data_IF_566268490892
#
_entry.id   IF_566268490892
#
_cell.length_a   1.000
_cell.length_b   1.000
_cell.length_c   1.000
_cell.angle_alpha   90.00
_cell.angle_beta   90.00
_cell.angle_gamma   90.00
#
_symmetry.space_group_name_H-M   'P 1'
#
loop_
_entity.id
_entity.type
_entity.pdbx_description
1 polymer ?
#
# COMPACT_ATOMS: atom_id res chain seq x y z
N UNK A 1 19.13 15.72 -10.47
CA UNK A 1 18.49 13.97 -9.18
C UNK A 1 19.57 13.89 -8.70
N UNK A 2 18.95 13.78 -7.44
CA UNK A 2 19.91 13.21 -6.12
C UNK A 2 20.48 11.93 -6.21
N UNK A 3 21.60 11.45 -6.14
CA UNK A 3 22.38 9.88 -6.10
C UNK A 3 21.29 9.11 -5.66
N UNK A 4 20.62 9.34 -4.79
CA UNK A 4 20.32 7.75 -3.42
C UNK A 4 18.73 7.97 -4.42
N UNK A 5 18.03 8.90 -5.12
CA UNK A 5 16.98 8.27 -6.01
C UNK A 5 17.33 7.84 -7.09
N UNK A 6 18.35 7.71 -7.73
CA UNK A 6 19.10 7.15 -9.09
C UNK A 6 18.88 5.58 -8.71
N UNK A 7 19.95 5.53 -7.80
CA UNK A 7 19.89 3.64 -6.91
C UNK A 7 18.63 3.13 -6.55
N UNK A 8 17.77 3.76 -6.39
CA UNK A 8 16.42 2.97 -6.09
C UNK A 8 15.88 2.50 -7.24
N UNK A 9 16.11 3.83 -7.98
CA UNK A 9 15.37 3.28 -9.84
C UNK A 9 16.20 2.29 -10.30
N UNK A 10 17.58 1.86 -10.15
CA UNK A 10 18.13 0.92 -10.93
C UNK A 10 18.14 -0.19 -10.09
N UNK A 11 17.29 -0.29 -9.32
CA UNK A 11 17.03 -1.84 -8.25
C UNK A 11 16.60 -2.65 -9.60
N UNK A 12 16.72 -4.21 -9.59
CA UNK A 12 16.28 -4.96 -10.22
C UNK A 12 15.26 -5.99 -9.62
N UNK A 13 15.91 -5.96 -7.88
CA UNK A 13 14.57 -6.80 -7.10
C UNK A 13 14.24 -5.99 -5.97
N UNK A 14 12.84 -6.73 -5.32
CA UNK A 14 12.52 -5.48 -4.30
C UNK A 14 13.36 -5.61 -3.15
N UNK A 15 14.08 -6.60 -3.21
CA UNK A 15 15.14 -6.75 -1.64
C UNK A 15 16.21 -5.91 -2.18
N UNK A 16 16.61 -5.66 -3.24
CA UNK A 16 17.46 -4.62 -3.48
C UNK A 16 17.03 -3.02 -3.52
N UNK A 17 15.91 -2.86 -3.42
CA UNK A 17 14.77 -1.91 -3.65
C UNK A 17 15.06 -1.55 -2.17
N UNK A 18 14.91 -2.37 -1.34
CA UNK A 18 14.46 -2.20 0.43
C UNK A 18 15.56 -1.52 0.95
N UNK A 19 16.57 -2.85 0.53
CA UNK A 19 17.78 -2.12 0.78
C UNK A 19 18.75 -0.96 1.06
N UNK A 20 18.55 -0.75 -0.07
CA UNK A 20 18.74 0.49 -1.33
C UNK A 20 18.08 1.69 0.12
N UNK A 21 17.06 1.56 0.10
CA UNK A 21 15.69 2.72 1.05
C UNK A 21 16.44 2.63 2.34
N UNK A 22 16.97 1.60 2.80
CA UNK A 22 16.87 1.42 4.86
C UNK A 22 18.38 2.24 4.61
N UNK A 23 19.46 2.37 3.66
CA UNK A 23 20.70 2.85 3.18
C UNK A 23 20.32 4.12 3.70
N UNK A 24 19.54 4.83 2.59
CA UNK A 24 18.96 6.31 2.59
C UNK A 24 18.10 6.92 3.58
N UNK A 25 17.33 6.36 3.94
CA UNK A 25 17.01 6.65 5.21
C UNK A 25 17.39 7.00 6.51
N UNK A 26 18.46 6.06 6.55
CA UNK A 26 19.53 6.12 7.46
C UNK A 26 20.81 6.80 7.42
N UNK A 27 20.71 7.69 6.35
CA UNK A 27 21.34 8.92 5.35
C UNK A 27 20.93 10.43 6.06
N UNK A 28 19.37 9.81 5.99
CA UNK A 28 18.51 11.18 6.93
C UNK A 28 18.73 10.86 8.44
N UNK A 29 19.31 10.50 8.91
CA UNK A 29 19.49 10.45 10.23
C UNK A 29 18.16 9.56 10.66
N UNK A 30 17.31 8.61 10.34
CA UNK A 30 16.10 7.91 10.90
C UNK A 30 17.06 6.26 11.97
N UNK A 31 16.81 6.57 12.75
CA UNK A 31 17.26 5.07 13.49
C UNK A 31 16.57 4.23 13.68
N UNK A 32 15.29 4.46 13.18
CA UNK A 32 14.50 2.91 12.69
C UNK A 32 13.26 3.56 11.96
N UNK A 33 12.79 2.50 11.13
CA UNK A 33 12.07 2.93 9.79
C UNK A 33 11.35 1.10 9.52
N UNK A 34 10.17 1.50 9.01
CA UNK A 34 9.16 0.49 8.54
C UNK A 34 8.38 0.91 6.89
N UNK A 35 8.30 0.06 6.34
CA UNK A 35 7.81 0.27 4.90
C UNK A 35 6.74 -1.50 5.34
N UNK A 36 5.48 -1.09 5.37
CA UNK A 36 4.43 -2.06 5.07
C UNK A 36 3.24 -2.17 4.27
N UNK A 37 3.47 -2.62 2.99
CA UNK A 37 2.40 -2.69 1.88
C UNK A 37 1.57 -4.20 1.69
N UNK A 38 0.39 -4.07 1.72
CA UNK A 38 -0.39 -5.11 1.61
C UNK A 38 -1.19 -4.97 -0.02
N UNK A 39 -0.63 -5.92 -0.64
CA UNK A 39 -1.16 -5.80 -2.21
C UNK A 39 -2.77 -5.88 -2.22
N UNK A 40 -3.54 -5.31 -3.08
CA UNK A 40 -4.86 -4.98 -3.41
C UNK A 40 -5.61 -6.11 -3.12
N UNK A 41 -6.69 -5.88 -2.06
CA UNK A 41 -7.64 -6.81 -1.80
C UNK A 41 -7.01 -8.55 -1.17
N UNK A 42 -5.72 -8.03 -0.49
CA UNK A 42 -5.48 -9.51 0.30
C UNK A 42 -5.47 -8.88 1.67
N UNK A 43 -5.40 -10.11 2.75
CA UNK A 43 -5.19 -9.83 4.57
C UNK A 43 -3.56 -9.01 4.44
N UNK A 44 -3.68 -7.92 5.38
CA UNK A 44 -2.57 -7.56 5.35
C UNK A 44 -1.76 -8.76 6.40
N UNK A 45 -2.26 -9.69 6.90
CA UNK A 45 -1.44 -11.22 7.13
C UNK A 45 -1.03 -11.91 5.95
N UNK A 46 -1.00 -11.34 4.91
CA UNK A 46 -1.25 -12.63 3.59
C UNK A 46 0.32 -12.93 2.74
N UNK A 47 0.41 -13.95 2.38
CA UNK A 47 1.49 -14.24 2.26
C UNK A 47 2.33 -13.61 0.87
N UNK A 48 1.49 -12.56 0.35
CA UNK A 48 1.46 -11.16 -0.58
C UNK A 48 2.10 -9.89 0.21
N UNK A 49 2.07 -9.82 1.62
CA UNK A 49 2.45 -8.63 1.88
C UNK A 49 3.84 -8.21 2.28
N UNK A 50 4.49 -7.16 2.12
CA UNK A 50 5.53 -6.65 1.88
C UNK A 50 6.07 -6.08 3.12
N UNK A 51 7.06 -6.49 4.41
CA UNK A 51 7.16 -5.60 5.38
C UNK A 51 8.70 -5.53 5.45
N UNK A 52 8.94 -4.51 5.40
CA UNK A 52 10.14 -4.15 6.05
C UNK A 52 10.57 -3.13 7.17
N UNK A 53 11.57 -3.54 7.68
CA UNK A 53 11.86 -2.94 9.04
C UNK A 53 13.45 -2.71 9.55
N UNK A 54 13.67 -1.78 9.77
CA UNK A 54 15.54 -1.39 10.77
C UNK A 54 15.09 -1.07 12.02
N UNK A 55 16.13 -1.17 12.51
CA UNK A 55 16.37 -0.15 13.94
C UNK A 55 15.32 -0.42 14.76
N UNK A 56 14.59 -1.75 15.11
CA UNK A 56 13.49 -2.23 16.08
C UNK A 56 14.10 -3.13 16.79
N UNK A 57 14.10 -3.16 17.90
CA UNK A 57 14.20 -4.57 18.93
C UNK A 57 13.28 -5.25 17.93
N UNK A 58 14.17 -7.08 18.34
CA UNK A 58 13.31 -8.04 18.47
C UNK A 58 12.16 -7.91 19.09
N UNK A 59 12.08 -7.65 20.23
CA UNK A 59 10.91 -7.46 20.68
C UNK A 59 9.23 -6.96 20.18
N UNK A 60 9.82 -5.87 19.88
CA UNK A 60 8.91 -4.75 19.08
C UNK A 60 8.27 -5.27 17.86
N UNK A 61 9.61 -5.57 16.72
CA UNK A 61 9.03 -6.48 15.85
C UNK A 61 8.25 -7.60 16.14
N UNK A 62 8.23 -8.29 16.87
CA UNK A 62 7.50 -9.83 17.30
C UNK A 62 6.13 -9.17 18.10
N UNK A 63 6.10 -8.44 18.59
CA UNK A 63 4.58 -7.47 18.42
C UNK A 63 4.17 -6.78 17.96
N UNK A 64 5.11 -6.51 16.58
CA UNK A 64 3.60 -5.28 15.92
C UNK A 64 3.37 -6.42 14.80
N UNK A 65 4.45 -7.33 14.77
CA UNK A 65 3.89 -8.40 13.46
C UNK A 65 2.90 -9.28 14.02
N UNK A 66 2.42 -9.56 15.40
CA UNK A 66 1.46 -9.99 15.79
C UNK A 66 0.01 -9.30 15.20
N UNK A 67 -0.78 -10.15 14.62
CA UNK A 67 -2.10 -9.31 14.07
C UNK A 67 -2.94 -8.95 14.90
N UNK A 68 -2.76 -9.15 16.30
CA UNK A 68 -3.77 -8.88 17.44
C UNK A 68 -3.19 -7.57 17.73
N UNK A 69 -1.96 -7.35 18.29
CA UNK A 69 -1.24 -6.12 18.31
C UNK A 69 -1.26 -4.93 16.91
N UNK A 70 -1.42 -5.24 16.23
CA UNK A 70 -1.55 -4.50 14.35
C UNK A 70 -2.28 -3.69 14.31
N UNK A 71 -3.84 -3.92 15.00
CA UNK A 71 -4.69 -3.60 15.40
C UNK A 71 -4.96 -2.50 16.06
N UNK A 72 -3.67 -2.58 16.78
CA UNK A 72 -3.55 -1.64 17.95
C UNK A 72 -2.80 -0.58 18.11
N UNK A 73 -2.48 -0.44 16.86
CA UNK A 73 -0.95 0.55 16.63
C UNK A 73 -2.26 1.90 15.65
N UNK A 74 -3.02 2.89 16.08
CA UNK A 74 -3.49 3.54 15.33
C UNK A 74 -2.95 4.50 14.09
N UNK A 75 -1.89 4.31 14.00
CA UNK A 75 -0.88 5.54 12.99
C UNK A 75 -1.20 4.99 11.79
N UNK A 76 -0.89 4.04 11.41
CA UNK A 76 -0.99 3.84 9.74
C UNK A 76 -2.11 4.09 9.31
N UNK A 77 -3.20 3.72 10.13
CA UNK A 77 -4.72 3.52 9.42
C UNK A 77 -5.22 5.28 9.51
N UNK A 78 -4.82 6.11 10.70
CA UNK A 78 -5.35 7.38 10.84
C UNK A 78 -4.40 7.80 9.86
N UNK A 79 -3.24 7.88 9.23
CA UNK A 79 -2.34 8.68 8.44
C UNK A 79 -2.67 8.52 7.33
N UNK A 80 -3.29 7.24 6.72
CA UNK A 80 -3.77 7.00 5.45
C UNK A 80 -4.83 7.36 5.39
N UNK A 81 -6.08 7.81 6.28
CA UNK A 81 -7.25 8.30 6.01
C UNK A 81 -7.14 9.88 5.76
N UNK A 82 -6.52 10.41 6.71
CA UNK A 82 -5.58 11.85 6.42
C UNK A 82 -5.28 11.90 4.80
N UNK A 83 -4.25 11.25 4.49
CA UNK A 83 -3.81 11.14 2.85
C UNK A 83 -2.90 12.25 3.27
N UNK A 84 -2.38 12.51 4.26
CA UNK A 84 -1.13 13.07 4.29
C UNK A 84 0.21 12.81 5.30
N UNK A 85 1.53 13.71 4.43
CA UNK A 85 2.60 13.49 6.16
C UNK A 85 2.60 13.72 6.82
N UNK A 86 2.92 13.45 7.82
CA UNK A 86 2.82 14.32 9.35
C UNK A 86 3.76 13.17 10.69
N UNK A 87 4.03 14.48 11.04
CA UNK A 87 4.79 13.86 12.32
C UNK A 87 4.30 12.60 13.22
N UNK A 88 5.07 11.58 13.92
CA UNK A 88 4.66 10.88 14.82
C UNK A 88 3.63 11.10 15.85
N UNK A 89 4.21 12.18 16.80
CA UNK A 89 3.47 12.89 17.64
C UNK A 89 2.19 14.10 17.22
N UNK A 90 2.41 14.22 16.28
CA UNK A 90 0.85 14.95 15.51
C UNK A 90 0.08 13.71 15.38
N UNK A 91 0.35 12.36 14.60
CA UNK A 91 -0.32 11.03 14.40
C UNK A 91 -1.16 10.47 16.10
N UNK A 92 0.04 10.72 17.21
CA UNK A 92 -0.49 9.90 18.52
C UNK A 92 -0.83 10.57 19.11
N UNK A 93 -0.83 11.78 19.53
CA UNK A 93 -1.62 13.06 19.66
C UNK A 93 -3.16 13.29 19.96
N UNK A 94 -3.89 12.31 18.88
CA UNK A 94 -5.06 12.85 18.74
C UNK A 94 -6.32 11.93 19.91
N UNK A 95 -7.49 13.09 20.38
CA UNK A 95 -8.19 12.16 21.14
C UNK A 95 -8.89 11.37 20.60
N UNK A 96 -9.33 10.42 21.49
CA UNK A 96 -9.93 8.74 21.26
C UNK A 96 -9.46 7.92 20.59
N UNK A 97 -7.93 7.52 21.53
CA UNK A 97 -7.17 6.36 21.65
C UNK A 97 -8.08 5.52 22.42
N UNK A 98 -8.52 4.12 22.06
CA UNK A 98 -8.42 3.05 23.29
C UNK A 98 -7.17 2.98 24.06
N UNK A 99 -7.26 2.15 25.33
CA UNK A 99 -5.95 1.67 26.18
C UNK A 99 -5.20 1.11 25.57
N UNK A 100 -5.69 -0.07 24.84
CA UNK A 100 -4.91 -0.43 24.05
C UNK A 100 -3.60 0.15 23.02
N UNK A 101 -4.48 1.42 22.37
CA UNK A 101 -3.81 1.84 21.64
C UNK A 101 -2.63 2.72 22.54
N UNK A 102 -2.78 3.25 23.32
CA UNK A 102 -2.25 4.36 24.25
C UNK A 102 -0.68 3.30 24.43
N UNK A 103 -1.42 2.06 25.01
CA UNK A 103 -0.16 1.20 25.46
C UNK A 103 0.86 0.97 24.00
N UNK A 104 0.39 0.80 22.82
CA UNK A 104 1.29 0.57 21.83
C UNK A 104 2.20 1.71 21.73
N UNK A 105 1.70 2.75 21.89
CA UNK A 105 2.64 4.28 21.42
C UNK A 105 3.70 4.53 22.92
N UNK A 106 3.30 4.02 23.93
CA UNK A 106 4.32 4.27 25.11
C UNK A 106 5.29 2.72 24.89
N UNK A 107 5.26 1.73 24.40
CA UNK A 107 6.26 0.70 24.18
C UNK A 107 7.01 1.37 23.20
N UNK A 108 6.73 1.51 22.22
CA UNK A 108 7.28 2.70 21.17
C UNK A 108 8.90 3.38 21.87
N UNK A 109 7.86 4.56 22.66
CA UNK A 109 8.70 5.18 23.92
C UNK A 109 9.87 5.05 24.49
N UNK A 110 9.52 3.47 24.96
CA UNK A 110 10.26 2.86 25.91
C UNK A 110 11.57 2.41 25.48
N UNK A 111 11.38 2.61 23.70
CA UNK A 111 12.76 2.03 23.14
C UNK A 111 13.45 3.54 22.51
N UNK A 112 13.75 4.54 23.13
CA UNK A 112 13.90 5.46 23.02
C UNK A 112 13.72 5.73 21.34
N UNK A 113 12.47 5.60 21.05
CA UNK A 113 11.73 6.14 19.94
C UNK A 113 11.05 7.54 20.38
N UNK A 114 11.55 8.79 20.09
CA UNK A 114 11.17 10.11 20.85
C UNK A 114 10.14 10.69 19.81
N UNK A 115 10.57 10.93 18.52
CA UNK A 115 9.65 11.21 16.99
C UNK A 115 9.87 10.42 16.07
N UNK A 116 9.10 10.86 14.71
CA UNK A 116 9.32 10.12 13.48
C UNK A 116 8.13 11.10 12.75
N UNK A 117 8.38 10.32 11.48
CA UNK A 117 7.77 10.83 9.95
C UNK A 117 6.71 9.71 9.95
N UNK A 118 5.64 9.90 9.21
CA UNK A 118 4.71 8.88 9.26
C UNK A 118 4.24 9.36 7.78
N UNK A 119 4.21 8.48 6.73
CA UNK A 119 4.10 8.67 4.81
C UNK A 119 3.15 7.84 4.25
N UNK A 120 1.88 8.55 4.03
CA UNK A 120 0.86 7.38 3.24
C UNK A 120 1.41 7.26 2.20
N UNK A 121 1.13 6.39 1.45
CA UNK A 121 2.05 6.09 0.35
C UNK A 121 1.27 5.46 -0.70
N UNK A 122 0.65 6.07 -1.83
CA UNK A 122 -0.63 5.50 -2.51
C UNK A 122 0.45 4.96 -4.25
N UNK A 123 -0.38 3.63 -4.23
CA UNK A 123 0.43 3.19 -5.61
C UNK A 123 -0.80 2.83 -6.40
N UNK A 124 -0.16 2.35 -7.84
CA UNK A 124 -1.02 2.18 -9.08
C UNK A 124 -1.66 0.78 -8.39
N UNK A 125 -2.82 0.58 -9.03
CA UNK A 125 -3.97 -0.29 -9.14
C UNK A 125 -4.05 -1.00 -7.59
N UNK A 126 -4.73 0.32 -6.99
CA UNK A 126 -4.89 0.01 -5.13
C UNK A 126 -4.09 -0.50 -4.60
N UNK A 127 -2.63 -0.65 -4.99
CA UNK A 127 -1.19 -0.95 -4.20
C UNK A 127 -0.53 0.34 -2.75
N UNK A 128 -1.67 0.37 -2.40
CA UNK A 128 -1.08 1.15 -0.92
C UNK A 128 -0.53 1.02 0.04
N UNK A 129 0.37 1.84 0.68
CA UNK A 129 1.39 1.49 1.38
C UNK A 129 1.41 2.65 2.39
N UNK A 130 2.14 2.47 3.57
CA UNK A 130 2.14 3.19 4.71
C UNK A 130 4.06 2.69 5.16
N UNK A 131 4.62 4.40 5.53
CA UNK A 131 6.12 3.93 6.22
C UNK A 131 6.18 5.18 7.50
N UNK A 132 7.13 4.95 8.30
CA UNK A 132 7.16 5.51 9.43
C UNK A 132 8.30 5.49 9.36
N UNK A 133 9.40 6.67 9.96
CA UNK A 133 10.50 6.38 10.30
C UNK A 133 10.93 7.33 11.57
N UNK A 134 11.72 6.67 12.31
CA UNK A 134 11.52 7.40 13.60
C UNK A 134 13.38 7.78 13.71
N UNK A 135 12.79 8.51 14.80
CA UNK A 135 14.44 9.26 15.22
C UNK A 135 14.26 9.49 17.03
N UNK A 136 15.69 9.13 17.53
CA UNK A 136 16.07 9.61 18.98
C UNK A 136 15.67 10.87 19.78
N UNK A 137 15.08 11.73 18.39
CA UNK A 137 14.74 13.25 18.83
C UNK A 137 13.82 14.09 18.39
N UNK A 138 12.72 14.83 18.90
CA UNK A 138 12.02 15.19 18.90
C UNK A 138 12.00 16.32 17.36
N UNK A 139 11.23 16.46 16.36
CA UNK A 139 11.17 16.80 15.18
C UNK A 139 10.70 18.40 15.66
N UNK A 140 10.80 19.67 15.36
CA UNK A 140 10.46 20.82 14.93
C UNK A 140 10.00 21.46 13.50
N UNK A 141 9.64 22.46 14.05
CA UNK A 141 9.53 23.27 12.44
C UNK A 141 11.02 23.24 11.08
N UNK A 142 11.93 23.75 12.01
CA UNK A 142 13.20 23.14 10.93
C UNK A 142 13.71 22.20 10.41
N UNK A 143 12.67 20.85 10.80
CA UNK A 143 13.00 19.88 10.11
C UNK A 143 12.31 19.16 9.00
N UNK A 144 11.24 20.56 8.53
CA UNK A 144 10.46 20.41 7.21
C UNK A 144 11.21 19.94 6.26
N UNK A 145 12.37 20.26 5.72
CA UNK A 145 13.05 20.23 4.62
C UNK A 145 13.25 18.73 4.65
N UNK A 146 13.53 17.67 6.18
CA UNK A 146 13.73 16.56 6.09
C UNK A 146 12.53 15.69 5.77
N UNK A 147 11.49 16.00 6.70
CA UNK A 147 10.12 15.30 6.84
C UNK A 147 9.84 15.17 5.18
N UNK A 148 10.09 16.64 4.15
CA UNK A 148 10.15 16.51 2.74
C UNK A 148 10.69 15.47 2.05
N UNK A 149 11.75 15.37 2.82
CA UNK A 149 13.06 14.54 1.68
C UNK A 149 12.64 13.05 2.51
N UNK A 150 12.07 12.56 3.31
CA UNK A 150 11.47 11.27 3.62
C UNK A 150 10.61 10.84 2.62
N UNK A 151 9.69 11.84 2.59
CA UNK A 151 8.34 11.56 2.17
C UNK A 151 8.51 11.22 0.46
N UNK A 152 9.97 12.05 0.10
CA UNK A 152 9.96 12.23 -1.31
C UNK A 152 10.67 10.83 -1.67
N UNK A 153 11.38 10.10 -0.51
CA UNK A 153 12.49 8.79 -0.92
C UNK A 153 11.01 7.76 -1.00
N UNK A 154 10.00 7.58 0.28
CA UNK A 154 9.46 6.44 0.48
C UNK A 154 8.53 6.34 -1.19
N UNK A 155 8.04 7.49 -1.49
CA UNK A 155 7.14 7.24 -2.40
C UNK A 155 7.59 7.22 -4.19
N UNK A 156 8.95 7.56 -3.67
CA UNK A 156 9.71 6.60 -4.86
C UNK A 156 10.18 5.02 -4.61
N UNK A 157 10.42 5.22 -3.74
CA UNK A 157 10.86 3.78 -3.39
C UNK A 157 9.47 2.72 -3.67
N UNK A 158 8.38 3.27 -2.99
CA UNK A 158 6.90 2.39 -3.14
C UNK A 158 6.47 2.32 -4.63
N UNK A 159 7.02 3.71 -5.22
CA UNK A 159 6.62 3.07 -6.85
C UNK A 159 7.62 2.43 -7.55
N UNK A 160 8.49 1.86 -7.17
CA UNK A 160 9.84 1.18 -7.85
C UNK A 160 9.28 -0.11 -7.51
N UNK A 161 8.63 -0.83 -5.83
CA UNK A 161 8.39 -1.59 -5.50
C UNK A 161 7.00 -2.23 -6.43
N UNK A 162 6.17 -1.28 -6.91
CA UNK A 162 5.00 -1.34 -7.28
C UNK A 162 5.26 -1.80 -8.66
N UNK A 163 6.44 -1.72 -9.32
CA UNK A 163 6.44 -2.23 -10.67
C UNK A 163 7.42 -3.61 -10.38
N UNK A 164 8.29 -3.50 -9.32
CA UNK A 164 8.84 -4.76 -9.54
C UNK A 164 7.62 -6.12 -8.99
N UNK A 165 7.13 -5.56 -8.47
CA UNK A 165 5.77 -6.93 -8.02
C UNK A 165 5.13 -6.85 -9.04
N UNK A 166 4.66 -5.63 -10.27
CA UNK A 166 3.52 -6.10 -10.40
C UNK A 166 4.68 -7.21 -12.16
N UNK A 167 5.75 -6.54 -12.57
CA UNK A 167 6.78 -7.73 -13.16
C UNK A 167 6.86 -9.55 -12.72
N UNK A 168 6.70 -9.67 -11.18
CA UNK A 168 6.82 -10.58 -10.98
C UNK A 168 5.47 -11.52 -10.28
N UNK A 169 4.58 -10.81 -10.27
CA UNK A 169 3.14 -11.62 -9.53
C UNK A 169 2.00 -11.80 -10.80
N UNK A 170 1.95 -11.06 -11.69
CA UNK A 170 0.83 -11.22 -12.58
C UNK A 170 1.30 -11.53 -14.28
N UNK A 171 1.21 -12.33 -15.22
CA UNK A 171 1.40 -12.75 -16.12
C UNK A 171 0.24 -11.63 -17.00
N UNK A 172 0.37 -10.65 -18.21
CA UNK A 172 -0.47 -9.78 -18.35
C UNK A 172 -1.53 -10.51 -19.10
N UNK A 173 -3.09 -10.49 -18.62
CA UNK A 173 -4.24 -11.00 -19.25
C UNK A 173 -4.87 -10.00 -20.26
N UNK A 174 -4.30 -10.62 -21.85
CA UNK A 174 -5.39 -9.77 -22.34
C UNK A 174 -6.93 -9.84 -22.71
N UNK A 175 -8.08 -8.91 -22.53
CA UNK A 175 -9.20 -8.48 -22.35
C UNK A 175 -9.42 -8.14 -23.44
N UNK A 176 -10.46 -8.62 -24.79
CA UNK A 176 -11.36 -7.81 -25.72
C UNK A 176 -12.00 -5.98 -25.56
N UNK A 177 -11.67 -5.62 -26.68
CA UNK A 177 -13.07 -4.43 -26.27
C UNK A 177 -14.38 -4.63 -25.55
N UNK A 178 -14.78 -5.79 -26.20
CA UNK A 178 -16.11 -5.86 -25.93
C UNK A 178 -16.12 -6.59 -24.32
N UNK A 179 -15.18 -7.26 -23.70
CA UNK A 179 -14.82 -7.80 -22.63
C UNK A 179 -14.61 -6.93 -21.44
N UNK A 180 -13.98 -5.49 -22.09
CA UNK A 180 -13.54 -4.56 -21.21
C UNK A 180 -14.92 -3.38 -20.92
N UNK A 181 -15.78 -3.17 -22.11
CA UNK A 181 -16.73 -2.67 -21.79
C UNK A 181 -18.08 -3.47 -20.97
N UNK A 182 -18.34 -5.00 -21.01
CA UNK A 182 -18.74 -5.98 -20.11
C UNK A 182 -17.98 -5.79 -18.69
N UNK A 183 -17.18 -5.49 -18.52
CA UNK A 183 -16.72 -5.72 -17.02
C UNK A 183 -16.88 -4.26 -16.42
N UNK A 184 -16.50 -2.96 -17.26
CA UNK A 184 -16.76 -1.67 -16.90
C UNK A 184 -18.34 -1.65 -16.36
N UNK A 185 -19.42 -2.29 -17.25
CA UNK A 185 -20.86 -1.69 -16.56
C UNK A 185 -20.83 -2.64 -15.58
N UNK A 186 -20.64 -4.21 -15.66
CA UNK A 186 -20.19 -5.14 -14.30
C UNK A 186 -19.97 -4.49 -12.82
N UNK A 187 -18.46 -3.63 -13.01
CA UNK A 187 -18.25 -2.81 -11.81
C UNK A 187 -19.31 -1.13 -11.62
N UNK A 188 -19.97 -1.51 -12.57
CA UNK A 188 -21.18 -0.10 -12.03
C UNK A 188 -22.34 -0.70 -11.96
N UNK A 189 -22.39 -2.12 -11.37
CA UNK A 189 -23.56 -2.22 -10.58
C UNK A 189 -24.64 -3.05 -11.35
N UNK A 190 -24.69 -2.82 -13.44
CA UNK A 190 -25.47 -2.93 -13.73
C UNK A 190 -25.95 -4.68 -14.17
N UNK A 191 -27.17 -5.10 -14.33
CA UNK A 191 -27.07 -6.68 -14.52
C UNK A 191 -27.09 -7.10 -16.55
N UNK A 192 -26.73 -8.05 -16.38
CA UNK A 192 -26.40 -8.61 -17.78
C UNK A 192 -27.55 -8.21 -18.90
N UNK A 193 -28.61 -8.19 -18.46
CA UNK A 193 -30.26 -7.85 -19.59
C UNK A 193 -29.72 -6.05 -19.24
N UNK A 194 -29.53 -5.23 -18.05
CA UNK A 194 -29.05 -3.69 -18.71
C UNK A 194 -27.80 -3.66 -19.40
N UNK A 195 -26.71 -4.56 -19.18
CA UNK A 195 -25.44 -4.61 -20.28
C UNK A 195 -25.82 -5.07 -21.66
N UNK A 196 -26.69 -5.70 -22.07
CA UNK A 196 -26.76 -6.04 -23.13
C UNK A 196 -27.77 -4.59 -23.60
N UNK A 197 -28.56 -3.98 -22.98
CA UNK A 197 -29.54 -2.83 -23.80
C UNK A 197 -28.19 -1.59 -23.85
N UNK A 198 -27.19 -1.51 -22.74
CA UNK A 198 -26.13 -0.33 -23.15
C UNK A 198 -25.53 -1.19 -24.30
N UNK A 199 -24.95 -1.66 -24.49
CA UNK A 199 -24.18 -2.08 -25.74
C UNK A 199 -24.74 -2.56 -27.02
N UNK A 200 -26.20 -2.91 -26.90
CA UNK A 200 -27.20 -3.12 -28.29
C UNK A 200 -26.64 -4.17 -28.74
N UNK A 201 -26.60 -5.32 -28.06
CA UNK A 201 -26.29 -6.91 -28.14
C UNK A 201 -27.12 -7.83 -27.08
N UNK A 202 -27.49 -9.24 -26.87
CA UNK A 202 -28.39 -9.50 -26.79
C UNK A 202 -27.53 -10.29 -25.41
N UNK A 203 -29.01 -10.80 -24.08
CA UNK A 203 -27.77 -11.08 -22.77
C UNK A 203 -27.16 -11.94 -22.81
N UNK A 204 -27.63 -13.37 -23.63
CA UNK A 204 -26.72 -14.48 -23.71
C UNK A 204 -25.40 -14.01 -24.26
N UNK A 205 -25.62 -13.05 -25.37
CA UNK A 205 -23.56 -12.65 -25.38
C UNK A 205 -23.52 -12.32 -23.81
N UNK A 206 -23.62 -11.23 -23.65
CA UNK A 206 -23.46 -10.87 -22.14
C UNK A 206 -22.76 -12.04 -21.52
N UNK A 207 -23.25 -12.79 -21.42
CA UNK A 207 -23.07 -14.14 -20.38
C UNK A 207 -22.04 -15.12 -21.07
N UNK A 208 -21.96 -15.33 -22.64
CA UNK A 208 -20.62 -15.39 -22.99
C UNK A 208 -19.31 -14.84 -22.77
N UNK A 209 -19.59 -13.05 -22.81
CA UNK A 209 -18.27 -12.46 -22.11
C UNK A 209 -17.94 -12.21 -20.64
N UNK A 210 -18.76 -12.27 -19.89
CA UNK A 210 -18.98 -12.57 -18.47
C UNK A 210 -18.22 -13.81 -18.23
N UNK A 211 -18.18 -15.28 -18.87
CA UNK A 211 -17.86 -16.55 -18.64
C UNK A 211 -16.16 -16.19 -19.03
N UNK A 212 -16.10 -15.97 -20.24
CA UNK A 212 -14.63 -16.05 -20.52
C UNK A 212 -13.85 -14.91 -19.67
N UNK A 213 -14.26 -13.65 -19.27
CA UNK A 213 -14.10 -12.92 -18.20
C UNK A 213 -13.48 -13.65 -16.85
N UNK A 214 -13.94 -14.47 -16.57
CA UNK A 214 -14.30 -15.25 -15.17
C UNK A 214 -13.04 -16.89 -15.66
N UNK A 215 -13.05 -17.04 -16.99
CA UNK A 215 -11.91 -18.03 -17.49
C UNK A 215 -10.78 -16.71 -17.46
N UNK A 216 -10.39 -16.12 -18.09
CA UNK A 216 -8.97 -15.23 -18.03
C UNK A 216 -8.44 -15.01 -16.44
N UNK A 217 -9.47 -14.46 -15.87
CA UNK A 217 -8.88 -13.89 -14.46
C UNK A 217 -9.00 -15.25 -13.41
N UNK A 218 -10.05 -16.36 -13.68
CA UNK A 218 -9.64 -17.80 -12.67
C UNK A 218 -9.95 -17.73 -11.71
N UNK A 219 -11.68 -16.76 -11.94
CA UNK A 219 -12.21 -16.67 -10.88
C UNK A 219 -14.25 -17.20 -11.10
N UNK A 220 -14.78 -17.40 -10.10
CA UNK A 220 -16.00 -17.54 -10.30
C UNK A 220 -17.46 -16.88 -9.89
N UNK A 221 -17.17 -15.95 -9.40
CA UNK A 221 -18.33 -14.99 -9.32
C UNK A 221 -18.15 -13.40 -9.83
N UNK A 222 -19.12 -12.71 -10.14
CA UNK A 222 -19.05 -11.17 -10.49
C UNK A 222 -18.19 -10.74 -9.78
N UNK A 223 -18.17 -10.60 -8.40
CA UNK A 223 -17.52 -9.32 -7.16
C UNK A 223 -15.50 -9.83 -7.49
N UNK A 224 -15.82 -11.16 -7.55
CA UNK A 224 -13.99 -11.45 -7.69
C UNK A 224 -13.51 -11.07 -9.21
N UNK A 225 -14.40 -11.25 -10.21
CA UNK A 225 -14.11 -10.86 -11.65
C UNK A 225 -13.94 -9.51 -11.46
N UNK A 226 -14.60 -8.75 -10.96
CA UNK A 226 -14.51 -6.89 -10.24
C UNK A 226 -13.30 -6.45 -10.15
N UNK A 227 -13.07 -7.29 -8.70
CA UNK A 227 -11.84 -6.82 -8.16
C UNK A 227 -10.66 -7.49 -8.63
N UNK A 228 -10.77 -8.58 -9.16
CA UNK A 228 -9.57 -8.92 -10.18
C UNK A 228 -9.22 -8.14 -11.42
N UNK A 229 -10.55 -7.79 -12.47
CA UNK A 229 -10.09 -6.39 -13.22
C UNK A 229 -9.60 -5.02 -12.17
N UNK A 230 -9.72 -4.60 -11.00
CA UNK A 230 -9.32 -3.52 -10.41
C UNK A 230 -7.84 -3.65 -10.32
N UNK A 231 -7.50 -5.02 -9.64
CA UNK A 231 -5.99 -5.34 -9.69
C UNK A 231 -5.32 -5.09 -10.54
N UNK A 232 -5.68 -5.46 -11.76
CA UNK A 232 -4.99 -5.37 -12.97
C UNK A 232 -4.93 -4.30 -13.62
N UNK A 233 -5.55 -3.15 -13.18
CA UNK A 233 -5.74 -1.51 -13.58
C UNK A 233 -6.52 -1.84 -14.87
N UNK A 234 -7.12 -2.66 -15.16
CA UNK A 234 -8.26 -2.89 -16.22
C UNK A 234 -9.43 -2.27 -16.20
N UNK A 235 -9.96 -1.93 -14.80
CA UNK A 235 -10.90 -0.81 -14.37
C UNK A 235 -10.15 -0.21 -13.58
N UNK A 236 -10.76 1.34 -13.63
CA UNK A 236 -10.78 2.63 -12.88
C UNK A 236 -11.83 3.03 -11.94
N UNK A 237 -11.09 3.44 -10.98
CA UNK A 237 -11.98 3.72 -9.92
C UNK A 237 -11.88 5.55 -10.04
N UNK A 238 -13.53 5.66 -10.62
CA UNK A 238 -13.45 7.05 -11.35
C UNK A 238 -14.35 7.83 -10.21
#
# INVERSE_FOLDING_TARGET
>A
VEPGLIHIAASETVASALAEFESQVGELGAVAGMYFMTPAFHSQTGKRTIVTHFGFSEKLVSMYLDPKNFENNPTPDYVMRAGRTMSWSQATSRKGLTPAQHNTIERFRAESLVDGVSVPLYGPKGRDSYSAFLFDRSLGPDDEPLVIRLAQVARHQHLKICLLVERDYKKPVAISKRESEVLYWMARGKSNADVAAILGITPGTVDTFVRRLYAKFNVHDRISAILEGMSRGLLKLG
#
